data_IF_006227258654
#
_entry.id   IF_006227258654
#
_cell.length_a   1.000
_cell.length_b   1.000
_cell.length_c   1.000
_cell.angle_alpha   90.00
_cell.angle_beta   90.00
_cell.angle_gamma   90.00
#
_symmetry.space_group_name_H-M   'P 1'
#
loop_
_entity.id
_entity.type
_entity.pdbx_description
1 polymer ?
#
# COMPACT_ATOMS: atom_id res chain seq x y z
N UNK A 1 -2.32 10.77 9.68
CA UNK A 1 -2.78 9.36 10.14
C UNK A 1 -4.05 9.35 10.72
N UNK A 2 -4.72 9.61 9.22
CA UNK A 2 -6.43 9.26 9.35
C UNK A 2 -7.12 8.31 10.28
N UNK A 3 -7.81 8.26 10.93
CA UNK A 3 -8.72 6.85 11.41
C UNK A 3 -10.38 7.23 11.36
N UNK A 4 -10.71 5.57 10.68
CA UNK A 4 -11.85 5.27 10.76
C UNK A 4 -12.65 3.65 11.03
N UNK A 5 -13.42 4.30 12.29
CA UNK A 5 -14.07 3.56 12.84
C UNK A 5 -12.85 2.90 14.40
N UNK A 6 -12.12 3.67 14.03
CA UNK A 6 -10.50 3.22 15.36
C UNK A 6 -9.53 3.19 14.57
N UNK A 7 -9.87 2.63 13.73
CA UNK A 7 -8.34 2.23 12.51
C UNK A 7 -7.92 2.68 11.43
N UNK A 8 -6.61 2.78 11.65
CA UNK A 8 -5.87 3.64 10.44
C UNK A 8 -6.41 3.16 9.06
N UNK A 9 -6.75 3.83 8.39
CA UNK A 9 -7.77 3.99 6.99
C UNK A 9 -6.85 2.98 6.60
N UNK A 10 -5.61 3.31 5.97
CA UNK A 10 -4.23 2.55 5.12
C UNK A 10 -4.10 1.08 5.58
N UNK A 11 -4.71 0.54 7.04
CA UNK A 11 -4.74 -0.62 7.06
C UNK A 11 -5.82 -1.09 6.49
N UNK A 12 -7.09 -0.70 6.12
CA UNK A 12 -8.27 -1.70 5.54
C UNK A 12 -8.19 -1.17 4.15
N UNK A 13 -8.03 -2.17 3.47
CA UNK A 13 -7.56 -2.74 2.17
C UNK A 13 -8.45 -2.58 1.17
N UNK A 14 -10.19 -1.81 2.08
CA UNK A 14 -11.20 -1.89 0.93
C UNK A 14 -11.08 -0.15 0.88
N UNK A 15 -10.05 0.64 1.91
CA UNK A 15 -10.22 2.24 1.78
C UNK A 15 -9.17 2.95 1.43
N UNK A 16 -8.05 1.52 0.71
CA UNK A 16 -7.31 1.72 -0.37
C UNK A 16 -7.34 2.42 -1.61
N UNK A 17 -6.92 4.23 -1.49
CA UNK A 17 -6.45 4.54 -2.92
C UNK A 17 -6.11 3.29 -4.13
N UNK A 18 -6.33 3.86 -5.34
CA UNK A 18 -6.07 3.30 -6.49
C UNK A 18 -4.47 3.04 -6.73
N UNK A 19 -3.60 4.15 -6.04
CA UNK A 19 -2.40 4.28 -6.14
C UNK A 19 -1.95 2.86 -5.05
N UNK A 20 -2.58 2.67 -4.10
CA UNK A 20 -1.97 1.57 -2.60
C UNK A 20 -2.34 0.42 -3.49
N UNK A 21 -3.27 0.41 -3.88
CA UNK A 21 -4.26 -1.15 -4.41
C UNK A 21 -3.20 -1.53 -5.76
N UNK A 22 -2.19 -0.70 -6.25
CA UNK A 22 -1.88 -1.39 -7.62
C UNK A 22 0.11 -1.67 -6.70
N UNK A 23 0.20 -1.17 -5.97
CA UNK A 23 1.65 -1.19 -5.25
C UNK A 23 1.35 -2.37 -4.54
N UNK A 24 -0.28 -2.55 -3.98
CA UNK A 24 -0.45 -4.01 -3.30
C UNK A 24 -0.08 -5.42 -4.31
N UNK A 25 -1.27 -4.91 -5.49
CA UNK A 25 -0.92 -6.17 -6.76
C UNK A 25 0.62 -6.81 -6.70
N UNK A 26 1.38 -5.65 -7.06
CA UNK A 26 2.95 -5.64 -7.52
C UNK A 26 3.07 -6.50 -6.65
N UNK A 27 3.32 -6.02 -5.41
CA UNK A 27 3.98 -7.30 -3.99
C UNK A 27 3.21 -8.70 -4.04
N UNK A 28 1.71 -8.34 -4.09
CA UNK A 28 1.14 -9.85 -4.21
C UNK A 28 2.15 -10.54 -5.31
N UNK A 29 2.30 -9.82 -6.75
CA UNK A 29 2.86 -10.76 -8.11
C UNK A 29 4.13 -11.23 -7.81
N UNK A 30 4.69 -10.41 -7.09
CA UNK A 30 6.33 -10.95 -6.36
C UNK A 30 5.93 -11.80 -5.37
N UNK A 31 5.71 -11.70 -4.52
CA UNK A 31 5.38 -12.54 -3.45
C UNK A 31 5.18 -14.23 -4.20
N UNK A 32 4.23 -14.30 -5.21
CA UNK A 32 3.66 -15.67 -6.10
C UNK A 32 5.19 -15.96 -6.42
N UNK A 33 6.38 -15.44 -6.88
CA UNK A 33 7.77 -15.93 -7.41
C UNK A 33 8.01 -16.54 -7.10
N UNK A 34 7.93 -16.64 -5.24
CA UNK A 34 8.47 -18.06 -4.58
C UNK A 34 9.18 -17.03 -3.59
N UNK A 35 9.99 -17.22 -2.22
CA UNK A 35 11.17 -17.01 -1.28
C UNK A 35 12.54 -16.98 -1.64
N UNK A 36 12.85 -15.73 -2.21
CA UNK A 36 14.12 -15.10 -2.63
C UNK A 36 14.52 -13.96 -1.94
N UNK A 37 15.98 -13.70 -1.61
CA UNK A 37 16.64 -12.58 -1.12
C UNK A 37 15.88 -10.99 -1.35
N UNK A 38 16.50 -11.22 -3.59
CA UNK A 38 16.10 -10.03 -4.06
C UNK A 38 14.64 -9.83 -4.36
N UNK A 39 13.52 -10.97 -4.08
CA UNK A 39 12.34 -10.43 -4.52
C UNK A 39 11.91 -9.99 -2.82
N UNK A 40 12.38 -10.46 -1.43
CA UNK A 40 12.37 -9.75 -0.58
C UNK A 40 12.67 -8.13 -0.36
N UNK A 41 13.90 -8.04 -0.84
CA UNK A 41 14.31 -6.47 -0.93
C UNK A 41 13.28 -5.88 -1.98
N UNK A 42 12.43 -6.07 -3.17
CA UNK A 42 11.31 -5.66 -3.81
C UNK A 42 10.43 -5.19 -3.26
N UNK A 43 10.10 -6.41 -2.17
CA UNK A 43 8.76 -6.54 -1.69
C UNK A 43 8.87 -5.14 -0.27
N UNK A 44 10.28 -4.89 0.27
CA UNK A 44 10.43 -4.64 0.71
C UNK A 44 10.52 -3.29 1.04
N UNK A 45 10.70 -2.52 -0.90
CA UNK A 45 10.87 -0.81 -1.47
C UNK A 45 9.28 -0.77 -1.62
N UNK A 46 8.60 -1.53 -2.38
CA UNK A 46 7.03 -1.76 -2.72
C UNK A 46 6.34 -0.92 -1.19
N UNK A 47 6.63 -1.71 -0.21
CA UNK A 47 6.09 -1.91 1.26
C UNK A 47 6.86 0.06 1.38
N UNK A 48 8.05 0.54 1.66
CA UNK A 48 7.66 1.95 1.98
C UNK A 48 7.01 2.75 0.69
N UNK A 49 6.87 2.18 -0.76
CA UNK A 49 6.53 3.16 -1.81
C UNK A 49 4.45 3.06 -1.20
N UNK A 50 4.06 2.02 -0.62
CA UNK A 50 3.04 2.10 -0.56
C UNK A 50 2.66 2.93 0.85
N UNK A 51 3.63 3.34 1.47
CA UNK A 51 3.53 3.89 2.96
C UNK A 51 3.81 5.24 2.41
N UNK A 52 4.42 5.73 1.39
CA UNK A 52 4.58 7.20 1.24
C UNK A 52 3.23 7.40 0.36
N UNK A 53 2.73 6.81 -0.59
CA UNK A 53 1.34 7.15 -1.36
C UNK A 53 0.12 6.93 -0.06
N UNK A 54 0.12 6.74 0.83
CA UNK A 54 -0.72 6.83 1.81
C UNK A 54 -0.93 8.25 2.79
N UNK A 55 0.53 8.00 2.67
CA UNK A 55 0.58 9.59 3.18
C UNK A 55 0.24 10.81 2.64
N UNK A 56 0.77 11.34 1.13
CA UNK A 56 0.50 11.39 0.39
C UNK A 56 -1.16 11.97 -0.07
N UNK A 57 -2.19 10.80 0.47
CA UNK A 57 -3.23 10.72 -0.06
C UNK A 57 -3.93 11.20 1.08
N UNK A 58 -3.26 10.64 2.42
CA UNK A 58 -4.18 11.64 3.63
C UNK A 58 -3.52 13.27 4.09
N UNK A 59 -2.16 13.47 3.88
CA UNK A 59 -1.91 15.11 3.62
C UNK A 59 -2.76 15.73 2.65
N UNK A 60 -3.33 15.68 1.81
CA UNK A 60 -3.80 15.62 0.43
C UNK A 60 -5.78 15.72 0.81
N UNK A 61 -6.20 14.72 1.15
CA UNK A 61 -7.35 14.34 1.11
C UNK A 61 -7.50 13.83 -0.21
N UNK A 62 -6.17 13.47 -0.64
CA UNK A 62 -7.05 13.02 -2.34
C UNK A 62 -6.80 11.65 -2.04
N UNK A 63 -8.14 10.88 -1.73
CA UNK A 63 -8.51 9.56 -1.58
C UNK A 63 -9.20 9.18 -2.59
N UNK A 64 -8.61 9.46 -4.00
CA UNK A 64 -9.50 8.74 -5.16
C UNK A 64 -9.44 7.08 -5.33
N UNK A 65 -10.98 6.60 -4.91
CA UNK A 65 -11.10 5.56 -4.63
C UNK A 65 -11.80 5.12 -6.08
N UNK A 66 -11.02 3.80 -6.35
CA UNK A 66 -11.28 2.99 -7.70
C UNK A 66 -12.14 1.35 -6.77
#
# INVERSE_FOLDING_TARGET
MQLVNGFPRRNRIDLQTRGEKVIREAILAIEMLGADQLLTEAVILLGEAQTKVADWAEATGNLDVA
#
